data_IF_267230661049
#
_entry.id   IF_267230661049
#
_cell.length_a   1.000
_cell.length_b   1.000
_cell.length_c   1.000
_cell.angle_alpha   90.00
_cell.angle_beta   90.00
_cell.angle_gamma   90.00
#
_symmetry.space_group_name_H-M   'P 1'
#
loop_
_entity.id
_entity.type
_entity.pdbx_description
1 polymer ?
#
# COMPACT_ATOMS: atom_id res chain seq x y z
N UNK A 1 4.24 -11.51 -6.56
CA UNK A 1 4.03 -10.13 -6.46
C UNK A 1 2.57 -10.37 -6.00
N UNK A 2 1.74 -9.85 -4.67
CA UNK A 2 0.90 -9.44 -4.35
C UNK A 2 0.33 -8.57 -5.63
N UNK A 3 -0.83 -8.63 -6.25
CA UNK A 3 -1.13 -8.03 -7.19
C UNK A 3 -1.41 -6.43 -7.06
N UNK A 4 -1.58 -5.77 -7.90
CA UNK A 4 -2.63 -4.32 -7.73
C UNK A 4 -3.79 -3.96 -6.92
N UNK A 5 -4.34 -5.68 -7.57
CA UNK A 5 -5.71 -5.33 -6.50
C UNK A 5 -5.39 -5.47 -4.93
N UNK A 6 -5.14 -6.82 -4.46
CA UNK A 6 -4.52 -7.00 -3.32
C UNK A 6 -3.75 -5.35 -2.72
N UNK A 7 -2.99 -5.17 -3.37
CA UNK A 7 -2.38 -3.65 -3.04
C UNK A 7 -3.80 -2.54 -2.51
N UNK A 8 -4.47 -2.51 -3.42
CA UNK A 8 -5.62 -1.63 -3.47
C UNK A 8 -6.43 -1.64 -2.65
N UNK A 9 -6.87 -2.92 -2.09
CA UNK A 9 -7.64 -3.94 -1.21
C UNK A 9 -7.68 -3.09 0.36
N UNK A 10 -6.50 -3.40 0.54
CA UNK A 10 -4.98 -3.04 1.46
C UNK A 10 -5.70 -2.00 1.59
N UNK A 11 -5.12 -1.18 0.93
CA UNK A 11 -5.21 0.76 0.90
C UNK A 11 -6.76 1.13 1.23
N UNK A 12 -8.03 0.24 0.65
CA UNK A 12 -8.92 1.03 0.88
C UNK A 12 -9.44 0.55 2.00
N UNK A 13 -9.14 -0.60 2.60
CA UNK A 13 -9.69 -0.82 4.13
C UNK A 13 -8.98 0.24 5.20
N UNK A 14 -7.51 0.48 5.53
CA UNK A 14 -6.88 1.39 6.00
C UNK A 14 -7.63 2.39 5.49
N UNK A 15 -7.62 3.09 4.43
CA UNK A 15 -8.40 4.82 4.63
C UNK A 15 -9.51 4.67 5.12
N UNK A 16 -10.36 3.39 4.93
CA UNK A 16 -11.92 3.20 5.32
C UNK A 16 -12.11 3.02 7.18
N UNK A 17 -11.07 2.38 7.57
CA UNK A 17 -10.82 2.45 9.08
C UNK A 17 -10.33 3.47 9.78
N UNK A 18 -9.63 3.81 9.54
CA UNK A 18 -8.72 5.38 9.87
C UNK A 18 -9.68 6.80 10.55
N UNK A 19 -9.89 6.65 8.36
CA UNK A 19 -9.97 7.99 8.29
C UNK A 19 -11.51 8.31 9.00
N UNK A 20 -12.00 9.60 9.33
CA UNK A 20 -13.50 9.76 9.22
C UNK A 20 -14.91 10.49 8.07
N UNK A 21 -15.93 9.99 8.49
CA UNK A 21 -16.52 9.63 7.05
C UNK A 21 -16.60 10.97 6.26
N UNK A 22 -16.37 12.56 6.88
CA UNK A 22 -15.97 13.58 6.53
C UNK A 22 -14.97 13.82 5.46
N UNK A 23 -14.04 13.03 6.10
CA UNK A 23 -12.57 13.08 4.95
C UNK A 23 -12.84 12.20 3.86
N UNK A 24 -13.38 12.28 2.95
CA UNK A 24 -13.19 11.48 1.62
C UNK A 24 -12.03 12.02 0.73
N UNK A 25 -12.09 13.56 0.90
CA UNK A 25 -11.24 14.31 0.00
C UNK A 25 -9.92 13.98 0.33
N UNK A 26 -9.40 13.87 1.47
CA UNK A 26 -8.24 13.34 1.81
C UNK A 26 -8.01 12.25 1.75
N UNK A 27 -9.09 11.08 1.77
CA UNK A 27 -9.18 9.67 1.73
C UNK A 27 -8.20 9.58 0.29
N UNK A 28 -8.71 10.14 -0.53
CA UNK A 28 -8.60 9.86 -1.80
C UNK A 28 -6.84 10.05 -2.46
N UNK A 29 -6.79 11.62 -1.82
CA UNK A 29 -5.23 12.40 -2.21
C UNK A 29 -4.22 11.09 -1.16
N UNK A 30 -4.64 10.37 -0.30
CA UNK A 30 -3.82 9.17 0.52
C UNK A 30 -3.69 7.80 -0.44
N UNK A 31 -4.79 7.87 -0.99
CA UNK A 31 -4.91 6.34 -1.74
C UNK A 31 -3.49 6.01 -2.78
N UNK A 32 -3.13 7.35 -3.53
CA UNK A 32 -1.89 7.15 -4.24
C UNK A 32 -0.67 6.52 -3.19
N UNK A 33 -0.56 6.09 -1.92
CA UNK A 33 0.66 6.20 -1.41
C UNK A 33 0.64 4.65 -0.74
N UNK A 34 -0.78 3.45 -1.24
CA UNK A 34 -0.52 2.40 -0.81
C UNK A 34 -0.72 1.68 -2.27
N UNK A 35 0.12 3.20 -3.64
CA UNK A 35 0.29 2.09 -4.81
C UNK A 35 1.16 2.51 -5.49
N UNK A 36 2.01 3.28 -5.15
CA UNK A 36 3.32 4.26 -5.86
C UNK A 36 4.02 3.49 -5.55
N UNK A 37 4.50 2.32 -4.96
CA UNK A 37 5.31 1.92 -4.80
C UNK A 37 5.99 0.85 -6.21
N UNK A 38 4.56 0.23 -6.49
CA UNK A 38 4.61 -0.75 -8.05
C UNK A 38 4.63 0.32 -9.50
N UNK A 39 5.33 1.92 -9.34
CA UNK A 39 5.44 2.57 -10.14
C UNK A 39 7.26 1.81 -10.76
N UNK A 40 7.76 1.35 -9.52
CA UNK A 40 8.93 1.21 -9.80
C UNK A 40 9.34 -0.21 -10.87
N UNK A 41 8.31 -1.00 -11.59
CA UNK A 41 7.94 -1.30 -11.78
C UNK A 41 8.88 -1.28 -13.37
N UNK A 42 8.01 0.41 -14.25
CA UNK A 42 8.44 1.36 -15.10
C UNK A 42 10.22 2.18 -15.09
N UNK A 43 10.57 1.64 -13.73
CA UNK A 43 12.14 1.98 -13.26
C UNK A 43 13.06 0.74 -13.66
N UNK A 44 12.62 0.05 -14.02
CA UNK A 44 14.11 -1.08 -14.24
C UNK A 44 14.76 -1.86 -12.68
N UNK A 45 14.39 -1.23 -11.65
CA UNK A 45 14.81 -1.52 -10.46
C UNK A 45 14.08 -2.42 -9.78
N UNK A 46 13.04 -3.26 -10.18
CA UNK A 46 11.82 -3.46 -9.77
C UNK A 46 12.51 -4.02 -7.99
N UNK A 47 11.43 -3.40 -7.28
CA UNK A 47 11.26 -3.84 -6.04
C UNK A 47 12.37 -3.16 -4.99
N UNK A 48 13.42 -2.61 -5.90
CA UNK A 48 14.18 -2.06 -4.76
C UNK A 48 14.64 -0.39 -4.89
N UNK A 49 14.08 0.59 -6.21
CA UNK A 49 13.84 2.16 -6.06
C UNK A 49 12.65 2.68 -5.12
N UNK A 50 11.71 2.35 -5.20
CA UNK A 50 10.19 2.24 -4.63
C UNK A 50 10.01 1.38 -3.04
N UNK A 51 10.81 0.40 -2.98
CA UNK A 51 10.13 -0.77 -1.75
C UNK A 51 11.74 -0.72 -0.58
N UNK A 52 12.17 0.35 -0.48
CA UNK A 52 13.17 0.41 0.36
C UNK A 52 12.53 0.81 1.81
N UNK A 53 13.24 1.17 2.77
CA UNK A 53 12.69 2.07 3.91
C UNK A 53 12.71 3.62 4.19
N UNK A 54 14.06 3.92 2.90
CA UNK A 54 13.89 5.53 2.94
C UNK A 54 12.86 5.97 2.35
N UNK A 55 11.95 5.17 1.52
CA UNK A 55 10.20 6.09 0.81
C UNK A 55 9.54 5.61 1.70
N UNK A 56 9.67 5.19 2.88
CA UNK A 56 8.68 5.26 4.33
C UNK A 56 8.76 6.74 4.98
N UNK A 57 10.01 7.24 4.97
CA UNK A 57 10.32 8.53 5.42
C UNK A 57 10.30 9.39 4.60
N UNK A 58 9.68 10.07 3.20
CA UNK A 58 9.63 10.55 2.44
C UNK A 58 8.37 11.38 2.60
N UNK A 59 6.84 10.75 3.21
CA UNK A 59 5.98 11.88 3.84
C UNK A 59 6.59 12.24 5.01
N UNK A 60 7.30 11.79 5.91
CA UNK A 60 7.50 12.54 7.09
C UNK A 60 8.71 13.44 7.00
N UNK A 61 9.15 13.45 6.21
CA UNK A 61 10.78 14.66 5.54
C UNK A 61 9.73 15.15 4.89
N UNK A 62 8.42 15.54 4.03
CA UNK A 62 8.14 16.48 3.77
C UNK A 62 7.03 17.19 4.30
N UNK A 63 6.62 16.37 5.65
CA UNK A 63 5.95 17.09 6.66
C UNK A 63 6.88 18.35 7.51
N UNK A 64 7.95 17.92 7.80
CA UNK A 64 9.39 18.64 8.56
C UNK A 64 9.65 19.20 7.62
N UNK A 65 9.81 19.51 6.56
CA UNK A 65 10.04 20.87 5.20
C UNK A 65 8.71 21.66 5.15
N UNK A 66 7.70 20.97 5.34
CA UNK A 66 6.68 21.89 5.26
C UNK A 66 6.29 22.56 6.28
N UNK A 67 6.65 22.06 7.19
CA UNK A 67 6.30 23.33 8.56
C UNK A 67 7.09 23.93 8.93
N UNK A 68 8.48 24.29 8.43
CA UNK A 68 9.44 25.15 8.07
C UNK A 68 9.25 26.28 7.22
N UNK A 69 8.44 25.88 6.19
CA UNK A 69 8.66 27.12 5.41
C UNK A 69 7.06 27.29 5.13
N UNK A 70 5.74 27.00 5.91
CA UNK A 70 4.80 27.64 5.18
C UNK A 70 3.85 27.95 6.34
N UNK A 71 4.08 27.02 7.37
CA UNK A 71 3.18 26.76 8.75
C UNK A 71 2.12 25.56 8.44
N UNK A 72 1.85 24.55 9.25
CA UNK A 72 0.78 23.31 9.45
C UNK A 72 -0.84 23.93 8.77
N UNK A 73 -1.00 24.12 7.62
CA UNK A 73 -2.40 23.75 7.41
C UNK A 73 -3.12 22.51 7.17
N UNK A 74 -2.26 21.26 6.95
CA UNK A 74 -2.58 20.24 6.40
C UNK A 74 -2.13 19.62 8.10
N UNK A 75 -3.27 18.49 8.50
CA UNK A 75 -2.83 17.85 10.04
C UNK A 75 -2.02 16.83 9.34
N UNK A 76 -1.00 16.87 10.46
CA UNK A 76 0.29 15.92 10.67
C UNK A 76 -0.07 14.52 10.49
N UNK A 77 -1.42 13.73 10.89
CA UNK A 77 -1.58 12.69 10.81
C UNK A 77 -1.68 12.09 9.08
N UNK A 78 -1.91 13.03 8.65
CA UNK A 78 -1.93 12.12 7.32
C UNK A 78 -0.84 12.41 6.52
N UNK A 79 0.14 12.29 6.84
CA UNK A 79 1.77 12.58 6.60
C UNK A 79 1.97 11.20 7.34
N UNK A 80 1.86 10.41 8.58
CA UNK A 80 2.33 9.56 9.35
C UNK A 80 1.45 8.92 8.58
N UNK A 81 0.16 8.64 8.32
CA UNK A 81 -0.72 7.78 7.56
C UNK A 81 -0.31 7.39 6.16
N UNK A 82 0.28 8.51 5.23
CA UNK A 82 0.87 8.20 4.00
C UNK A 82 2.04 7.37 4.38
N UNK A 83 3.01 7.08 5.57
CA UNK A 83 3.96 6.58 5.56
C UNK A 83 3.39 5.55 6.25
N UNK A 84 2.29 5.11 6.92
CA UNK A 84 1.55 4.13 7.40
C UNK A 84 1.24 3.04 6.03
N UNK A 85 0.66 3.14 4.88
CA UNK A 85 0.06 2.90 3.42
C UNK A 85 1.24 2.66 3.06
N UNK A 86 2.54 3.10 2.57
CA UNK A 86 3.62 2.92 2.16
C UNK A 86 4.22 1.45 3.12
N UNK A 87 4.24 1.30 4.50
CA UNK A 87 4.70 0.69 5.38
C UNK A 87 3.64 -0.70 4.95
N UNK A 88 2.28 -0.36 4.53
CA UNK A 88 1.32 -1.50 4.34
C UNK A 88 1.91 -2.07 3.01
N UNK A 89 2.15 -1.32 1.59
CA UNK A 89 2.36 -1.66 0.49
C UNK A 89 3.81 -2.71 0.82
N UNK A 90 4.72 -2.10 1.21
CA UNK A 90 6.51 -3.02 1.38
C UNK A 90 6.02 -3.91 2.43
N UNK A 91 5.40 -4.11 2.72
CA UNK A 91 5.53 -5.48 3.99
C UNK A 91 4.91 -6.53 3.16
N UNK A 92 3.51 -5.71 2.89
CA UNK A 92 2.70 -7.26 2.06
C UNK A 92 3.70 -7.96 0.51
N UNK A 93 4.85 -7.00 0.11
CA UNK A 93 5.48 -7.45 -0.66
C UNK A 93 6.72 -8.07 -0.27
N UNK A 94 7.19 -7.71 0.85
CA UNK A 94 8.19 -8.47 1.85
C UNK A 94 8.13 -9.59 2.09
N UNK A 95 6.81 -9.83 2.56
CA UNK A 95 6.07 -11.46 2.92
C UNK A 95 5.54 -12.17 1.69
N UNK A 96 5.81 -11.54 0.56
CA UNK A 96 5.21 -12.33 -0.57
C UNK A 96 6.44 -13.13 -1.58
N UNK A 97 7.25 -11.82 -1.98
CA UNK A 97 8.55 -12.69 -2.30
C UNK A 97 9.78 -11.95 -2.02
N UNK A 98 9.99 -11.32 -1.07
CA UNK A 98 10.88 -9.97 -0.34
C UNK A 98 11.50 -8.70 -1.07
N UNK A 99 11.84 -7.74 -0.56
CA UNK A 99 11.82 -6.57 -1.31
C UNK A 99 13.63 -6.36 -0.48
N UNK A 100 14.41 -5.07 -1.58
CA UNK A 100 15.44 -4.73 -0.90
C UNK A 100 15.61 -3.51 -0.43
N UNK A 101 14.95 -4.12 1.21
CA UNK A 101 14.58 -3.38 2.08
C UNK A 101 15.22 -1.91 2.11
N UNK A 102 16.77 -2.12 2.55
CA UNK A 102 17.80 -1.11 2.67
C UNK A 102 18.36 -0.41 1.60
N UNK A 103 18.21 -0.97 0.47
CA UNK A 103 18.88 -0.61 -1.23
C UNK A 103 18.73 1.26 -0.86
N UNK A 104 20.00 2.11 -1.58
CA UNK A 104 20.43 1.48 -2.10
C UNK A 104 22.17 1.11 -1.32
N UNK A 105 22.05 1.42 0.27
CA UNK A 105 22.95 0.95 1.13
C UNK A 105 23.18 -0.61 1.00
N UNK A 106 22.29 -1.15 0.86
CA UNK A 106 22.76 -2.57 0.80
C UNK A 106 21.57 -3.37 -0.49
N UNK A 107 22.39 -4.40 -0.86
CA UNK A 107 22.00 -4.76 -2.08
C UNK A 107 21.21 -6.34 -2.25
N UNK A 108 21.04 -6.11 -1.28
CA UNK A 108 20.18 -7.95 -0.59
C UNK A 108 19.01 -7.47 -0.24
N UNK A 109 18.08 -8.92 -0.70
CA UNK A 109 17.11 -8.58 -0.49
C UNK A 109 15.94 -9.61 0.37
N UNK A 110 15.12 -8.73 1.24
CA UNK A 110 14.53 -9.71 2.52
C UNK A 110 13.32 -10.17 2.28
N UNK A 111 13.31 -12.02 2.58
CA UNK A 111 11.88 -12.58 2.72
C UNK A 111 11.50 -12.41 4.07
N UNK A 112 10.72 -11.61 5.11
CA UNK A 112 10.27 -12.83 6.20
C UNK A 112 9.49 -13.81 6.24
N UNK A 113 9.27 -14.76 6.35
CA UNK A 113 8.56 -15.87 6.74
C UNK A 113 8.11 -15.80 7.94
N UNK A 114 6.44 -15.82 7.93
CA UNK A 114 5.60 -15.93 9.24
C UNK A 114 4.74 -17.01 9.37
N UNK A 115 4.73 -18.09 10.11
CA UNK A 115 4.10 -19.08 10.49
C UNK A 115 3.09 -18.84 11.88
N UNK A 116 1.97 -18.53 11.47
CA UNK A 116 1.36 -18.97 12.81
C UNK A 116 -0.13 -20.18 13.14
N UNK A 117 0.43 -21.57 13.48
CA UNK A 117 -0.88 -22.29 13.40
C UNK A 117 -0.60 -23.48 14.42
N UNK A 118 -1.60 -24.13 14.51
CA UNK A 118 -2.15 -25.51 14.73
C UNK A 118 -1.25 -26.59 14.52
N UNK A 119 -0.56 -27.38 15.33
CA UNK A 119 -0.24 -28.77 14.38
C UNK A 119 -0.15 -29.82 15.52
N UNK A 120 -0.30 -30.88 15.69
CA UNK A 120 -0.54 -32.05 16.26
C UNK A 120 0.15 -32.31 17.78
N UNK A 121 1.05 -31.33 17.48
CA UNK A 121 1.63 -30.94 19.36
C UNK A 121 1.53 -29.48 19.44
N UNK A 122 0.40 -29.17 19.25
CA UNK A 122 0.00 -28.04 20.40
C UNK A 122 0.00 -26.47 19.14
N UNK A 123 0.27 -25.60 19.27
CA UNK A 123 0.15 -23.67 19.16
C UNK A 123 1.75 -23.82 18.71
N UNK A 124 2.01 -23.42 17.83
CA UNK A 124 3.74 -23.15 17.25
C UNK A 124 3.39 -21.68 16.40
N UNK A 125 4.62 -20.68 16.37
CA UNK A 125 4.83 -19.40 16.07
C UNK A 125 6.45 -19.46 15.18
N UNK A 126 6.19 -19.62 14.43
CA UNK A 126 7.31 -19.51 13.25
C UNK A 126 8.06 -17.96 12.76
N UNK A 127 9.07 -17.54 13.05
CA UNK A 127 9.10 -15.95 12.10
C UNK A 127 10.90 -16.57 11.64
N UNK A 128 11.05 -16.28 10.75
CA UNK A 128 12.53 -16.52 10.07
C UNK A 128 12.67 -15.08 8.73
N UNK A 129 14.16 -15.12 8.43
CA UNK A 129 14.87 -14.13 7.38
C UNK A 129 15.05 -15.31 6.31
N UNK A 130 14.86 -14.93 5.16
CA UNK A 130 15.29 -15.40 3.87
C UNK A 130 15.65 -14.30 3.49
N UNK A 131 16.90 -14.44 2.89
CA UNK A 131 17.87 -13.45 1.30
C UNK A 131 17.69 -14.12 0.25
N UNK A 132 16.44 -13.76 -0.03
CA UNK A 132 16.01 -14.41 -1.38
C UNK A 132 17.74 -14.23 -3.02
N UNK A 133 18.12 -13.48 -2.80
CA UNK A 133 18.94 -13.07 -3.41
C UNK A 133 19.72 -11.52 -3.61
N UNK A 134 20.22 -11.40 -4.44
CA UNK A 134 21.42 -9.57 -4.37
C UNK A 134 20.84 -9.31 -5.62
N UNK A 135 20.80 -7.78 -5.78
CA UNK A 135 20.45 -6.41 -6.79
C UNK A 135 21.43 -7.14 -8.00
N UNK A 136 21.46 -7.62 -9.10
CA UNK A 136 21.71 -8.00 -10.35
C UNK A 136 21.54 -9.33 -10.31
N UNK A 137 21.01 -10.14 -9.66
CA UNK A 137 20.71 -11.56 -9.97
C UNK A 137 19.77 -11.66 -10.86
N UNK A 138 19.10 -12.45 -11.43
CA UNK A 138 18.50 -12.64 -12.84
C UNK A 138 17.08 -13.07 -12.24
N UNK A 139 16.86 -13.29 -10.94
CA UNK A 139 15.54 -13.68 -10.61
C UNK A 139 14.71 -12.04 -10.21
N UNK A 140 15.82 -10.79 -10.33
CA UNK A 140 14.95 -9.91 -9.56
C UNK A 140 15.73 -8.30 -10.27
N UNK A 141 16.62 -8.72 -11.73
CA UNK A 141 16.71 -7.51 -11.98
C UNK A 141 16.33 -7.43 -13.47
N UNK A 142 16.49 -8.33 -14.39
CA UNK A 142 16.22 -8.20 -15.91
C UNK A 142 15.38 -8.91 -16.20
N UNK A 143 14.45 -8.56 -16.93
CA UNK A 143 13.40 -8.53 -18.41
C UNK A 143 13.85 -7.56 -18.98
N UNK A 144 14.41 -7.58 -19.91
CA UNK A 144 14.52 -6.76 -20.91
C UNK A 144 13.73 -7.17 -22.58
N UNK A 145 11.89 -6.54 -22.80
CA UNK A 145 11.68 -6.77 -23.43
C UNK A 145 11.34 -7.99 -24.08
N UNK A 146 10.44 -8.81 -24.59
CA UNK A 146 9.04 -8.43 -24.07
C UNK A 146 8.18 -9.47 -23.23
N UNK A 147 9.33 -9.48 -22.09
CA UNK A 147 8.26 -10.58 -20.87
C UNK A 147 7.94 -9.96 -19.75
N UNK A 148 7.36 -8.41 -19.56
CA UNK A 148 6.83 -8.04 -18.26
C UNK A 148 5.82 -9.33 -17.58
N UNK A 149 6.47 -9.57 -16.52
CA UNK A 149 5.87 -10.38 -15.49
C UNK A 149 4.41 -9.66 -15.61
N UNK A 150 3.68 -10.42 -16.02
CA UNK A 150 2.02 -9.76 -16.08
C UNK A 150 1.93 -9.46 -14.47
N UNK A 151 1.88 -7.98 -13.94
CA UNK A 151 2.09 -7.77 -12.36
C UNK A 151 0.16 -8.13 -12.54
N UNK A 152 -0.60 -9.09 -12.58
CA UNK A 152 -1.68 -9.26 -12.36
C UNK A 152 -3.11 -8.33 -11.74
N UNK A 153 -3.55 -7.75 -12.54
CA UNK A 153 -4.59 -6.61 -11.44
C UNK A 153 -5.12 -7.34 -10.79
N UNK A 154 -5.80 -8.39 -11.63
CA UNK A 154 -6.07 -9.54 -10.27
C UNK A 154 -5.51 -10.65 -10.53
N UNK A 155 -5.03 -11.59 -8.69
CA UNK A 155 -4.13 -12.57 -9.37
C UNK A 155 -5.55 -14.03 -8.47
N UNK A 156 -6.45 -13.79 -8.24
CA UNK A 156 -7.18 -14.61 -8.13
C UNK A 156 -8.81 -14.31 -7.84
N UNK A 157 -9.90 -15.28 -7.81
CA UNK A 157 -11.18 -15.27 -7.35
C UNK A 157 -11.21 -14.80 -6.09
N UNK A 158 -10.18 -15.19 -5.11
CA UNK A 158 -10.38 -15.22 -3.33
C UNK A 158 -10.02 -12.97 -4.02
N UNK A 159 -9.25 -13.06 -4.33
CA UNK A 159 -8.36 -11.62 -4.26
C UNK A 159 -9.75 -10.80 -4.92
N UNK A 160 -10.22 -11.13 -6.12
CA UNK A 160 -11.42 -10.24 -6.72
C UNK A 160 -12.51 -10.43 -5.47
N UNK A 161 -12.91 -11.05 -4.82
CA UNK A 161 -14.04 -10.90 -3.43
C UNK A 161 -13.26 -9.95 -2.68
N UNK A 162 -12.11 -9.87 -1.89
CA UNK A 162 -11.42 -9.18 -1.44
C UNK A 162 -11.33 -7.75 -1.61
N UNK A 163 -11.40 -6.90 -2.74
CA UNK A 163 -11.48 -6.21 -3.48
C UNK A 163 -12.68 -5.23 -3.74
N UNK A 164 -13.59 -6.34 -4.37
CA UNK A 164 -15.07 -5.95 -4.29
C UNK A 164 -15.53 -5.67 -2.78
N UNK A 165 -14.86 -6.23 -1.68
CA UNK A 165 -15.11 -5.74 -0.35
C UNK A 165 -14.80 -4.40 -0.06
N UNK A 166 -13.70 -4.66 -0.36
CA UNK A 166 -13.24 -3.38 0.37
C UNK A 166 -13.63 -2.20 -0.81
N UNK A 167 -13.86 -2.14 -1.90
CA UNK A 167 -14.23 -1.23 -2.57
C UNK A 167 -15.78 -0.59 -2.09
N UNK A 168 -17.16 -1.85 -1.66
CA UNK A 168 -17.89 -1.76 -1.48
C UNK A 168 -17.36 -0.96 0.10
N UNK A 169 -17.11 -1.31 1.17
CA UNK A 169 -16.62 -0.46 2.52
C UNK A 169 -16.28 0.61 2.33
N UNK A 170 -15.33 0.63 1.12
CA UNK A 170 -14.88 2.20 1.09
C UNK A 170 -16.18 3.03 0.55
N UNK A 171 -16.83 3.12 0.07
CA UNK A 171 -18.11 3.52 -0.68
C UNK A 171 -19.16 3.67 0.75
N UNK A 172 -19.56 3.08 1.02
CA UNK A 172 -20.68 2.99 2.29
C UNK A 172 -19.76 3.76 3.45
N UNK A 173 -18.84 3.74 3.74
CA UNK A 173 -17.77 4.44 4.66
C UNK A 173 -18.49 6.23 4.57
N UNK A 174 -18.16 6.12 2.51
CA UNK A 174 -18.06 7.90 2.13
C UNK A 174 -19.24 8.30 1.32
N UNK A 175 -20.54 7.05 1.68
CA UNK A 175 -21.76 7.31 0.85
C UNK A 175 -22.38 9.02 0.76
N UNK A 176 -22.14 9.45 2.03
CA UNK A 176 -23.23 10.62 2.19
C UNK A 176 -22.18 11.74 1.54
N UNK A 177 -21.09 12.01 1.11
CA UNK A 177 -20.24 12.63 0.20
C UNK A 177 -19.80 12.21 -1.25
N UNK A 178 -20.33 10.87 -1.57
CA UNK A 178 -20.10 10.74 -2.76
C UNK A 178 -21.40 10.76 -3.71
N UNK A 179 -22.66 10.57 -3.03
CA UNK A 179 -24.47 10.98 -3.83
C UNK A 179 -24.49 12.33 -2.48
N UNK A 180 -24.30 13.32 -3.33
CA UNK A 180 -24.84 14.19 -2.60
C UNK A 180 -26.46 13.94 -2.62
N UNK A 181 -27.42 13.85 -1.73
CA UNK A 181 -28.77 13.39 -1.54
C UNK A 181 -29.48 14.63 -1.80
N UNK A 182 -29.96 15.13 -2.95
CA UNK A 182 -30.79 15.83 -3.70
C UNK A 182 -32.34 15.90 -3.13
N UNK A 183 -31.42 16.47 -1.86
CA UNK A 183 -33.09 17.33 -0.81
C UNK A 183 -33.13 18.34 -1.14
N UNK A 184 -33.12 18.71 -2.30
CA UNK A 184 -33.52 20.20 -2.97
C UNK A 184 -34.85 21.06 -3.37
N UNK A 185 -35.69 19.57 -3.47
CA UNK A 185 -36.70 20.05 -3.94
C UNK A 185 -37.96 19.50 -3.22
N UNK A 186 -37.69 19.12 -1.58
CA UNK A 186 -39.06 19.60 -0.91
C UNK A 186 -39.32 19.98 -0.09
N UNK A 187 -38.84 20.83 0.41
CA UNK A 187 -38.76 21.39 1.81
C UNK A 187 -39.26 23.11 1.96
N UNK A 188 -38.47 23.74 0.81
CA UNK A 188 -39.21 25.59 0.93
C UNK A 188 -40.18 25.83 -0.44
N UNK A 189 -41.22 25.04 -0.91
CA UNK A 189 -41.97 25.50 -1.57
C UNK A 189 -43.43 25.43 -0.36
N UNK A 190 -43.48 24.94 0.67
CA UNK A 190 -44.53 25.36 1.46
C UNK A 190 -45.04 27.35 1.85
#
# INVERSE_FOLDING_TARGET
>A
MPSIGLHLAVTLFFLAAVLKEDEFKPALFLLPFGLISDLDSFIGVHRATLHNLFILLVPLLVLVAYKRLKGSTIPDRYFAFASLLLVSHIALDAFYNGVFLFYPVIEKSYNPEFWFGLTETGLHVIFTWIVPGNVGELLYVIAPQPAVPEIPIIGSGIELVILLFAVLTFVLKYKAQIVPIQDFYTRNRR
#
